data_IF_061507144646
#
_entry.id   IF_061507144646
#
_cell.length_a   1.000
_cell.length_b   1.000
_cell.length_c   1.000
_cell.angle_alpha   90.00
_cell.angle_beta   90.00
_cell.angle_gamma   90.00
#
_symmetry.space_group_name_H-M   'P 1'
#
loop_
_entity.id
_entity.type
_entity.pdbx_description
1 polymer ?
#
# COMPACT_ATOMS: atom_id res chain seq x y z
N UNK A 1 -6.27 -8.71 -0.27
CA UNK A 1 -6.20 -8.63 0.52
C UNK A 1 -5.85 -9.97 1.50
N UNK A 2 -6.47 -11.39 1.32
CA UNK A 2 -6.79 -12.72 2.03
C UNK A 2 -5.20 -13.06 1.18
N UNK A 3 -4.84 -12.87 0.84
CA UNK A 3 -3.04 -13.45 0.44
C UNK A 3 -1.64 -12.81 1.41
N UNK A 4 -2.24 -11.49 1.75
CA UNK A 4 -1.22 -11.05 2.68
C UNK A 4 -1.65 -10.93 4.02
N UNK A 5 -3.02 -11.70 4.16
CA UNK A 5 -3.01 -12.01 5.65
C UNK A 5 -2.66 -13.53 5.89
N UNK A 6 -3.10 -14.44 4.95
CA UNK A 6 -2.45 -15.67 4.91
C UNK A 6 -1.38 -15.97 5.23
N UNK A 7 0.15 -14.83 4.54
CA UNK A 7 1.21 -14.70 4.79
C UNK A 7 1.60 -14.41 6.55
N UNK A 8 0.92 -13.52 6.98
CA UNK A 8 1.16 -12.75 7.90
C UNK A 8 0.76 -14.26 9.02
N UNK A 9 -0.02 -15.11 8.79
CA UNK A 9 -0.67 -15.94 9.73
C UNK A 9 0.76 -17.73 9.57
N UNK A 10 1.23 -17.60 8.37
CA UNK A 10 2.68 -18.73 8.18
C UNK A 10 3.88 -18.34 8.99
N UNK A 11 4.22 -17.64 9.79
CA UNK A 11 4.87 -17.05 10.80
C UNK A 11 6.48 -17.26 10.32
N UNK A 12 6.95 -18.04 9.66
CA UNK A 12 8.07 -17.75 9.35
C UNK A 12 8.98 -17.05 8.98
N UNK A 13 10.24 -16.69 9.13
CA UNK A 13 11.22 -15.65 8.43
C UNK A 13 11.06 -14.82 7.64
N UNK A 14 9.91 -15.08 6.60
CA UNK A 14 9.54 -14.40 5.53
C UNK A 14 8.70 -13.74 5.56
N UNK A 15 7.84 -14.48 6.38
CA UNK A 15 6.19 -14.12 6.47
C UNK A 15 5.67 -12.43 6.61
N UNK A 16 6.54 -11.86 7.11
CA UNK A 16 5.76 -10.64 7.26
C UNK A 16 6.60 -9.83 5.72
N UNK A 17 7.69 -9.70 5.46
CA UNK A 17 8.06 -8.89 4.27
C UNK A 17 7.38 -9.31 3.04
N UNK A 18 6.88 -10.82 2.97
CA UNK A 18 6.03 -11.30 1.97
C UNK A 18 4.30 -10.58 1.97
N UNK A 19 4.05 -10.74 3.24
CA UNK A 19 2.67 -9.65 3.60
C UNK A 19 2.81 -8.63 3.19
N UNK A 20 4.05 -7.39 3.17
CA UNK A 20 3.89 -6.65 2.93
C UNK A 20 4.09 -5.53 1.16
N UNK A 21 4.57 -7.10 0.64
CA UNK A 21 4.99 -7.34 -0.73
C UNK A 21 3.44 -7.20 -1.56
N UNK A 22 2.81 -8.48 -0.73
CA UNK A 22 1.18 -8.32 -1.55
C UNK A 22 0.34 -6.91 -1.34
N UNK A 23 0.58 -6.68 -0.14
CA UNK A 23 -0.14 -5.16 0.74
C UNK A 23 0.37 -4.48 -0.66
N UNK A 24 1.75 -4.09 -0.74
CA UNK A 24 1.60 -3.28 -1.93
C UNK A 24 1.22 -3.08 -3.30
N UNK A 25 1.67 -4.24 -3.74
CA UNK A 25 1.01 -4.65 -4.72
C UNK A 25 -1.06 -4.08 -4.90
N UNK A 26 -1.28 -4.60 -3.89
CA UNK A 26 -3.18 -4.28 -4.06
C UNK A 26 -2.86 -3.05 -3.65
N UNK A 27 -2.27 -2.25 -3.07
CA UNK A 27 -2.29 -0.81 -2.71
C UNK A 27 -1.96 -0.24 -4.51
N UNK A 28 -1.19 -0.66 -4.94
CA UNK A 28 -0.84 0.09 -6.64
C UNK A 28 -1.75 -0.17 -7.32
N UNK A 29 -2.74 -1.04 -7.12
CA UNK A 29 -3.97 -1.13 -7.95
C UNK A 29 -5.05 -0.38 -7.21
N UNK A 30 -5.04 -0.56 -6.18
CA UNK A 30 -6.47 0.45 -5.88
C UNK A 30 -6.28 2.38 -5.67
N UNK A 31 -4.76 2.21 -5.94
CA UNK A 31 -4.75 3.51 -6.41
C UNK A 31 -5.15 3.73 -7.72
N UNK A 32 -4.73 3.29 -8.60
CA UNK A 32 -5.77 2.94 -10.21
C UNK A 32 -6.96 3.31 -10.17
N UNK A 33 -7.70 2.22 -9.50
CA UNK A 33 -9.15 2.51 -9.14
C UNK A 33 -9.85 3.47 -8.95
N UNK A 34 -9.04 3.97 -7.55
CA UNK A 34 -9.34 5.72 -7.50
C UNK A 34 -9.48 6.63 -7.87
N UNK A 35 -8.16 6.53 -8.79
CA UNK A 35 -8.00 7.85 -9.67
C UNK A 35 -9.08 7.97 -10.61
N UNK A 36 -9.27 6.18 -11.68
CA UNK A 36 -10.17 6.18 -12.61
C UNK A 36 -11.73 6.53 -11.75
N UNK A 37 -12.19 6.13 -10.99
CA UNK A 37 -13.16 6.88 -10.50
C UNK A 37 -13.54 8.26 -10.60
N UNK A 38 -12.77 8.91 -10.46
CA UNK A 38 -12.34 10.38 -10.23
C UNK A 38 -12.17 11.32 -12.24
N UNK A 39 -12.52 10.37 -12.88
CA UNK A 39 -11.89 10.20 -14.00
C UNK A 39 -10.54 10.26 -14.62
N UNK A 40 -9.83 10.21 -13.32
CA UNK A 40 -7.87 10.82 -13.73
C UNK A 40 -7.61 8.71 -14.69
N UNK A 41 -6.71 9.02 -15.35
CA UNK A 41 -6.50 8.19 -16.30
C UNK A 41 -4.94 9.23 -16.12
N UNK A 42 -3.79 8.18 -15.55
CA UNK A 42 -2.42 8.46 -15.47
C UNK A 42 -1.60 7.89 -16.17
N UNK A 43 -2.13 6.69 -16.93
CA UNK A 43 -1.32 5.71 -17.70
C UNK A 43 -0.14 4.93 -17.39
N UNK A 44 0.28 4.03 -17.92
CA UNK A 44 0.77 2.87 -17.85
C UNK A 44 2.16 3.19 -17.06
N UNK A 45 2.83 4.85 -17.57
CA UNK A 45 4.35 4.99 -17.02
C UNK A 45 4.39 5.74 -15.76
N UNK A 46 2.87 6.01 -15.00
CA UNK A 46 3.40 7.06 -14.09
C UNK A 46 3.62 5.98 -12.93
N UNK A 47 4.38 7.02 -12.00
CA UNK A 47 4.90 6.13 -10.38
C UNK A 47 4.31 6.29 -9.94
N UNK A 48 4.11 5.42 -8.58
CA UNK A 48 2.68 5.47 -8.04
C UNK A 48 3.18 6.66 -7.11
N UNK A 49 4.38 7.10 -6.75
CA UNK A 49 4.55 8.83 -6.37
C UNK A 49 3.69 9.96 -6.89
N UNK A 50 3.43 10.02 -8.51
CA UNK A 50 2.95 10.59 -9.02
C UNK A 50 1.56 10.54 -8.70
N UNK A 51 0.91 9.09 -8.83
CA UNK A 51 -0.64 8.82 -8.72
C UNK A 51 -1.03 9.36 -7.30
N UNK A 52 -0.21 9.17 -6.08
CA UNK A 52 -0.44 9.71 -5.28
C UNK A 52 -0.84 11.52 -5.24
N UNK A 53 0.28 11.88 -5.59
CA UNK A 53 0.35 13.73 -6.12
C UNK A 53 -1.45 13.98 -6.88
N UNK A 54 -1.88 13.02 -7.78
CA UNK A 54 -2.91 13.29 -8.18
C UNK A 54 -3.87 12.68 -7.10
N UNK A 55 -4.26 11.94 -6.56
CA UNK A 55 -4.91 11.65 -5.41
C UNK A 55 -5.18 12.23 -4.22
N UNK A 56 -4.20 13.65 -4.25
CA UNK A 56 -4.26 14.41 -3.61
C UNK A 56 -4.92 15.35 -3.48
N UNK A 57 -4.99 16.06 -5.19
CA UNK A 57 -5.60 16.71 -5.96
C UNK A 57 -7.14 16.30 -6.00
N UNK A 58 -7.71 14.63 -6.56
CA UNK A 58 -8.56 14.40 -7.16
C UNK A 58 -9.49 14.14 -6.08
N UNK A 59 -8.83 13.94 -4.72
CA UNK A 59 -10.38 13.78 -3.47
C UNK A 59 -9.88 14.41 -2.12
N UNK A 60 -9.37 16.00 -2.71
CA UNK A 60 -9.25 17.07 -1.82
C UNK A 60 -11.02 17.37 -1.21
N UNK A 61 -12.03 16.55 -1.43
CA UNK A 61 -13.58 16.00 -0.86
C UNK A 61 -13.28 15.13 0.30
N UNK A 62 -12.06 14.43 0.39
CA UNK A 62 -12.19 13.60 1.68
C UNK A 62 -10.67 13.28 2.17
N UNK A 63 -10.87 14.64 3.46
CA UNK A 63 -9.81 14.79 4.02
C UNK A 63 -8.95 13.35 4.85
N UNK A 64 -7.38 13.56 4.32
CA UNK A 64 -6.62 12.21 4.85
C UNK A 64 -6.81 11.26 4.26
N UNK A 65 -7.32 10.90 3.20
CA UNK A 65 -7.61 9.99 2.23
C UNK A 65 -6.15 9.55 1.59
N UNK A 66 -5.35 10.62 0.81
CA UNK A 66 -4.26 11.07 0.25
C UNK A 66 -2.93 10.74 1.09
N UNK A 67 -3.15 11.20 2.40
CA UNK A 67 -2.34 11.19 3.54
C UNK A 67 -2.25 10.23 4.31
N UNK A 68 -3.18 9.19 4.45
CA UNK A 68 -3.32 7.82 4.87
C UNK A 68 -2.44 6.76 3.70
N UNK A 69 -3.24 6.93 2.26
CA UNK A 69 -2.68 6.45 1.08
C UNK A 69 -0.51 6.65 1.21
N UNK A 70 -0.38 8.00 1.01
CA UNK A 70 1.25 8.02 0.80
C UNK A 70 1.68 7.47 2.17
N UNK A 71 0.94 7.61 3.67
CA UNK A 71 1.68 6.75 4.20
C UNK A 71 2.13 5.09 4.65
N UNK A 72 1.07 4.81 4.04
CA UNK A 72 1.21 3.42 4.02
C UNK A 72 2.20 2.68 2.58
N UNK A 73 2.01 4.06 1.70
CA UNK A 73 2.68 3.20 0.51
C UNK A 73 4.46 3.67 0.82
N UNK A 74 4.64 4.22 1.48
CA UNK A 74 6.07 4.73 2.27
C UNK A 74 6.68 3.70 3.27
N UNK A 75 5.83 3.16 3.80
CA UNK A 75 6.00 2.62 5.06
C UNK A 75 6.26 1.21 4.40
N UNK A 76 4.81 0.71 3.72
CA UNK A 76 5.13 -0.68 2.27
C UNK A 76 6.70 -0.62 2.08
N UNK A 77 6.79 0.63 1.05
CA UNK A 77 8.36 0.79 0.42
C UNK A 77 9.36 0.60 1.11
N UNK A 78 9.45 0.83 2.30
CA UNK A 78 10.98 0.73 3.35
C UNK A 78 10.43 -0.73 3.66
N UNK A 79 9.40 -0.84 4.41
CA UNK A 79 9.49 -2.44 4.63
C UNK A 79 9.97 -3.81 3.66
N UNK A 80 9.65 -3.71 2.27
CA UNK A 80 9.47 -3.84 1.37
C UNK A 80 11.48 -4.00 0.73
N UNK A 81 11.95 -2.72 0.71
CA UNK A 81 13.63 -2.85 0.85
C UNK A 81 13.96 -3.90 1.36
N UNK A 82 15.28 -4.75 1.03
CA UNK A 82 16.45 -5.02 1.44
C UNK A 82 17.77 -4.51 1.40
N UNK A 83 18.24 -4.34 2.53
CA UNK A 83 19.44 -3.82 2.68
C UNK A 83 20.26 -4.74 3.62
N UNK A 84 21.39 -4.96 3.51
CA UNK A 84 21.59 -6.21 4.40
C UNK A 84 22.09 -6.24 6.12
N UNK A 85 21.90 -4.79 6.35
CA UNK A 85 21.53 -4.61 7.53
C UNK A 85 20.71 -3.96 8.32
N UNK A 86 19.22 -3.93 7.58
CA UNK A 86 18.19 -3.55 7.96
C UNK A 86 17.21 -4.59 8.08
N UNK A 87 16.98 -4.48 9.63
CA UNK A 87 15.65 -5.26 10.67
C UNK A 87 14.51 -5.34 9.56
N UNK A 88 14.10 -6.42 9.12
CA UNK A 88 12.74 -6.75 8.85
C UNK A 88 11.78 -5.96 9.65
N UNK A 89 10.32 -5.81 8.74
CA UNK A 89 9.70 -5.33 9.56
C UNK A 89 8.83 -6.05 10.53
N UNK A 90 8.74 -5.79 11.68
CA UNK A 90 8.25 -7.11 12.99
C UNK A 90 6.40 -6.89 12.41
N UNK A 91 6.22 -8.40 12.57
CA UNK A 91 4.92 -8.81 12.28
C UNK A 91 3.70 -8.17 13.00
N UNK A 92 4.09 -7.03 13.69
CA UNK A 92 3.04 -6.28 14.22
C UNK A 92 3.10 -5.13 13.21
N UNK A 93 3.90 -3.97 13.01
CA UNK A 93 3.99 -3.64 12.02
C UNK A 93 3.70 -4.11 10.53
N UNK A 94 3.97 -5.09 9.78
CA UNK A 94 3.31 -5.59 9.17
C UNK A 94 1.90 -5.86 8.79
N UNK A 95 1.51 -6.99 10.01
CA UNK A 95 -0.22 -6.15 10.78
C UNK A 95 -0.91 -4.77 10.02
N UNK A 96 0.02 -4.46 10.81
CA UNK A 96 -1.08 -2.73 10.53
C UNK A 96 -0.92 -1.81 9.68
N UNK A 97 0.23 -2.38 8.34
CA UNK A 97 0.15 -1.68 7.12
C UNK A 97 -0.46 -2.79 6.35
N UNK A 98 -0.71 -3.94 6.52
CA UNK A 98 -1.98 -4.66 5.26
C UNK A 98 -3.67 -4.28 5.78
N UNK A 99 -3.34 -3.97 7.22
CA UNK A 99 -4.93 -3.15 7.68
C UNK A 99 -5.11 -1.82 7.31
N UNK A 100 -3.71 -0.71 7.25
CA UNK A 100 -3.91 0.31 6.33
C UNK A 100 -4.41 0.11 5.04
N UNK A 101 -3.71 -1.12 4.06
CA UNK A 101 -4.05 -1.13 2.47
C UNK A 101 -5.20 -1.62 2.89
N UNK A 102 -5.79 -2.64 3.61
CA UNK A 102 -7.26 -3.56 3.65
C UNK A 102 -8.34 -1.92 3.40
N UNK A 103 -8.22 -0.72 4.48
CA UNK A 103 -8.96 -0.37 4.70
C UNK A 103 -9.32 0.93 3.43
N UNK A 104 -8.06 1.08 2.48
CA UNK A 104 -7.91 1.39 1.16
C UNK A 104 -8.75 1.07 0.27
N UNK A 105 -9.03 -0.15 0.15
CA UNK A 105 -9.17 -1.39 -1.05
C UNK A 105 -10.77 -1.12 -1.16
N UNK A 106 -11.23 -1.54 0.49
CA UNK A 106 -12.56 -1.50 1.04
C UNK A 106 -13.32 -0.63 0.34
N UNK A 107 -12.67 0.46 -0.45
CA UNK A 107 -13.70 1.68 -0.51
C UNK A 107 -13.58 1.37 -1.86
N UNK A 108 -12.79 0.67 -2.66
CA UNK A 108 -13.03 0.20 -4.43
C UNK A 108 -13.76 -1.24 -4.57
#
# INVERSE_FOLDING_TARGET
MTLARAQLDAGDAGSSRRACWLARSAMEEALDTLLLERGVDTGPLASTRAKLSCLEVTYDDEPGLAARAQYAWTRLSEACHHHAYELSPTALEARDLVDAVSRLTDRC
#
